data_IF_087695544320
#
_entry.id   IF_087695544320
#
_cell.length_a   1.000
_cell.length_b   1.000
_cell.length_c   1.000
_cell.angle_alpha   90.00
_cell.angle_beta   90.00
_cell.angle_gamma   90.00
#
_symmetry.space_group_name_H-M   'P 1'
#
loop_
_entity.id
_entity.type
_entity.pdbx_description
1 polymer ?
#
# COMPACT_ATOMS: atom_id res chain seq x y z
N UNK A 1 -44.92 45.70 40.11
CA UNK A 1 -44.29 46.09 39.87
C UNK A 1 -43.38 45.68 41.11
N UNK A 2 -42.26 44.64 41.02
CA UNK A 2 -41.06 44.77 40.35
C UNK A 2 -40.69 43.71 40.33
N UNK A 3 -40.10 43.08 39.06
CA UNK A 3 -39.45 41.88 38.73
C UNK A 3 -37.83 42.36 38.53
N UNK A 4 -37.09 41.72 39.53
CA UNK A 4 -35.46 41.47 39.66
C UNK A 4 -35.20 39.69 39.00
N UNK A 5 -34.37 40.69 37.73
CA UNK A 5 -33.46 39.73 37.32
C UNK A 5 -32.25 39.45 37.42
N UNK A 6 -31.56 38.42 37.47
CA UNK A 6 -30.44 37.65 38.50
C UNK A 6 -28.87 38.17 38.19
N UNK A 7 -28.25 37.40 39.54
CA UNK A 7 -26.67 37.61 39.35
C UNK A 7 -25.82 37.16 38.81
N UNK A 8 -24.76 37.70 38.17
CA UNK A 8 -24.23 36.80 37.29
C UNK A 8 -23.12 35.62 38.42
N UNK A 9 -23.39 34.77 37.40
CA UNK A 9 -21.90 33.62 38.16
C UNK A 9 -21.34 33.08 36.70
N UNK A 10 -20.12 33.56 37.02
CA UNK A 10 -18.78 33.19 35.86
C UNK A 10 -18.97 31.53 36.63
N UNK A 11 -18.57 30.48 35.52
CA UNK A 11 -17.85 29.15 36.32
C UNK A 11 -17.81 28.92 34.61
N UNK A 12 -16.37 29.13 34.60
CA UNK A 12 -15.71 27.92 33.41
C UNK A 12 -15.15 26.75 33.73
N UNK A 13 -15.63 25.82 33.31
CA UNK A 13 -14.91 24.72 33.61
C UNK A 13 -15.28 24.12 32.15
N UNK A 14 -14.32 23.44 31.27
CA UNK A 14 -14.06 22.05 30.36
C UNK A 14 -15.22 21.33 30.02
N UNK A 15 -15.09 22.15 28.76
CA UNK A 15 -15.82 21.17 27.62
C UNK A 15 -14.74 20.98 26.08
N UNK A 16 -14.10 19.80 26.31
CA UNK A 16 -13.19 19.30 25.67
C UNK A 16 -13.26 19.87 23.98
N UNK A 17 -12.62 20.77 24.08
CA UNK A 17 -12.06 20.90 22.88
C UNK A 17 -11.80 19.01 22.21
N UNK A 18 -12.63 18.43 21.53
CA UNK A 18 -12.17 17.17 20.25
C UNK A 18 -10.89 17.63 19.76
N UNK A 19 -10.30 17.09 20.37
CA UNK A 19 -8.58 17.46 19.43
C UNK A 19 -9.08 16.92 18.46
N UNK A 20 -8.97 17.59 17.36
CA UNK A 20 -9.27 17.24 15.88
C UNK A 20 -8.16 16.58 15.88
N UNK A 21 -7.67 15.23 15.83
CA UNK A 21 -6.72 14.16 15.46
C UNK A 21 -6.57 14.40 14.12
N UNK A 22 -5.91 15.68 13.65
CA UNK A 22 -4.74 15.93 12.83
C UNK A 22 -3.88 14.00 12.82
N UNK A 23 -4.83 13.39 12.21
CA UNK A 23 -4.60 11.56 11.81
C UNK A 23 -3.29 12.33 10.61
N UNK A 24 -1.93 12.01 10.51
CA UNK A 24 -1.03 12.25 10.04
C UNK A 24 -1.72 11.46 8.15
N UNK A 25 -2.32 12.52 7.34
CA UNK A 25 -2.27 12.37 5.87
C UNK A 25 -1.54 11.39 5.91
N UNK A 26 -0.71 10.43 6.07
CA UNK A 26 -0.27 9.20 5.14
C UNK A 26 -1.28 8.95 4.30
N UNK A 27 -2.01 9.82 3.62
CA UNK A 27 -2.23 9.00 2.13
C UNK A 27 -1.19 8.97 1.58
N UNK A 28 -0.22 8.23 1.60
CA UNK A 28 0.78 7.86 0.10
C UNK A 28 0.54 8.86 -0.88
N UNK A 29 1.40 10.09 -0.95
CA UNK A 29 1.17 11.33 -1.97
C UNK A 29 1.31 10.21 -3.34
N UNK A 30 0.14 9.85 -3.90
CA UNK A 30 -0.34 9.89 -5.27
C UNK A 30 1.27 8.48 -5.69
N UNK A 31 0.54 7.49 -5.60
CA UNK A 31 1.38 6.53 -6.15
C UNK A 31 2.17 6.08 -6.68
N UNK A 32 3.52 6.70 -6.11
CA UNK A 32 5.24 6.36 -6.41
C UNK A 32 5.65 5.18 -5.37
N UNK A 33 5.94 3.92 -6.15
CA UNK A 33 6.54 3.06 -6.15
C UNK A 33 7.88 2.96 -5.22
N UNK A 34 7.92 2.41 -4.13
CA UNK A 34 9.52 2.02 -3.69
C UNK A 34 10.02 1.23 -4.49
N UNK A 35 10.74 1.49 -5.38
CA UNK A 35 11.72 0.36 -6.07
C UNK A 35 12.38 0.07 -4.85
N UNK A 36 12.86 -1.45 -4.24
CA UNK A 36 13.17 -2.46 -3.34
C UNK A 36 14.16 -3.12 -4.28
N UNK A 37 15.67 -3.10 -3.92
CA UNK A 37 16.71 -4.68 -4.49
C UNK A 37 15.75 -5.84 -4.11
N UNK A 38 15.90 -6.71 -4.64
CA UNK A 38 15.08 -8.23 -5.04
C UNK A 38 15.86 -8.74 -3.16
N UNK A 39 17.30 -8.39 -2.84
CA UNK A 39 17.93 -9.13 -1.57
C UNK A 39 17.39 -8.14 -0.65
N UNK A 40 16.16 -7.27 -0.56
CA UNK A 40 15.85 -6.34 0.49
C UNK A 40 15.03 -7.76 1.33
N UNK A 41 15.13 -7.84 2.81
CA UNK A 41 14.31 -8.65 3.56
C UNK A 41 13.36 -8.89 3.40
N UNK A 42 12.06 -7.94 3.27
CA UNK A 42 10.77 -8.42 3.36
C UNK A 42 10.46 -8.88 1.86
N UNK A 43 11.23 -8.09 0.41
CA UNK A 43 11.16 -8.61 -0.85
C UNK A 43 11.70 -10.29 -0.71
N UNK A 44 12.61 -10.48 -0.43
CA UNK A 44 13.11 -11.63 -0.62
C UNK A 44 12.35 -13.20 0.13
N UNK A 45 11.97 -12.69 1.55
CA UNK A 45 11.05 -13.55 2.02
C UNK A 45 9.58 -13.47 1.41
N UNK A 46 8.96 -12.37 0.77
CA UNK A 46 7.56 -12.94 0.02
C UNK A 46 8.07 -13.60 -1.27
N UNK A 47 9.21 -13.42 -2.00
CA UNK A 47 9.03 -13.91 -2.92
C UNK A 47 10.23 -15.36 -3.08
N UNK A 48 10.46 -15.53 -2.14
CA UNK A 48 11.51 -17.09 -1.47
C UNK A 48 11.24 -18.22 -2.93
N UNK A 49 10.33 -18.16 -3.14
CA UNK A 49 9.07 -19.49 -4.18
C UNK A 49 9.68 -19.13 -5.32
N UNK A 50 10.05 -17.73 -5.96
CA UNK A 50 10.52 -17.80 -7.33
C UNK A 50 12.08 -17.13 -7.54
N UNK A 51 12.17 -16.41 -6.53
CA UNK A 51 13.89 -15.96 -6.73
C UNK A 51 14.76 -16.83 -5.36
N UNK A 52 14.94 -17.84 -6.31
CA UNK A 52 15.81 -18.90 -5.77
C UNK A 52 16.81 -18.52 -6.16
N UNK A 53 17.85 -17.98 -7.12
CA UNK A 53 18.88 -17.25 -7.18
C UNK A 53 18.93 -15.22 -7.24
N UNK A 54 19.20 -14.77 -6.24
CA UNK A 54 19.37 -13.51 -5.80
C UNK A 54 20.25 -12.52 -7.04
N UNK A 55 20.95 -13.43 -8.09
CA UNK A 55 21.47 -12.53 -9.34
C UNK A 55 20.86 -13.30 -10.07
N UNK A 56 19.74 -13.16 -10.36
CA UNK A 56 18.67 -13.82 -11.55
C UNK A 56 17.91 -12.55 -12.50
N UNK A 57 18.91 -12.03 -13.15
CA UNK A 57 18.68 -10.55 -13.65
C UNK A 57 17.38 -10.49 -14.95
N UNK A 58 16.95 -9.55 -15.07
CA UNK A 58 15.96 -9.11 -16.08
C UNK A 58 16.59 -8.33 -16.96
N UNK A 59 16.44 -8.13 -18.33
CA UNK A 59 17.13 -7.11 -19.10
C UNK A 59 18.52 -6.57 -18.79
N UNK A 60 19.28 -7.57 -18.45
CA UNK A 60 20.95 -7.36 -17.93
C UNK A 60 20.95 -6.20 -16.73
N UNK A 61 19.90 -5.94 -16.27
CA UNK A 61 19.74 -5.55 -14.91
C UNK A 61 19.06 -6.47 -13.48
N UNK A 62 20.11 -5.92 -12.45
CA UNK A 62 19.84 -7.27 -11.21
C UNK A 62 18.17 -6.83 -10.69
N UNK A 63 17.86 -8.11 -10.00
CA UNK A 63 16.37 -8.63 -9.77
C UNK A 63 16.16 -7.24 -8.53
N UNK A 64 14.68 -6.31 -9.02
CA UNK A 64 14.21 -5.57 -7.97
C UNK A 64 12.76 -5.80 -7.98
N UNK A 65 11.67 -5.45 -6.88
CA UNK A 65 10.90 -5.47 -6.78
C UNK A 65 10.28 -4.07 -6.81
N UNK A 66 8.84 -3.84 -7.37
CA UNK A 66 8.10 -2.48 -7.03
C UNK A 66 7.18 -2.57 -6.04
N UNK A 67 6.74 -2.10 -5.12
CA UNK A 67 6.25 -2.11 -4.00
C UNK A 67 5.17 -1.19 -4.22
N UNK A 68 3.97 -1.32 -3.58
CA UNK A 68 3.10 -0.09 -3.12
C UNK A 68 2.44 -0.85 -1.97
N UNK A 69 2.37 0.13 -0.79
CA UNK A 69 2.21 -1.09 0.48
C UNK A 69 0.33 0.39 1.02
N UNK A 70 -0.40 -0.31 1.31
CA UNK A 70 -1.49 0.84 1.96
C UNK A 70 -2.15 -0.49 3.40
N UNK A 71 -2.51 0.50 4.50
CA UNK A 71 -3.05 0.28 4.99
C UNK A 71 -4.97 0.83 4.98
N UNK A 72 -5.73 -0.32 4.97
CA UNK A 72 -6.99 -0.28 4.51
C UNK A 72 -7.69 0.77 5.56
N UNK A 73 -9.32 1.42 5.45
CA UNK A 73 -10.11 1.74 6.36
C UNK A 73 -10.11 0.76 7.58
N UNK A 74 -10.17 -0.60 7.33
CA UNK A 74 -10.13 -1.52 8.52
C UNK A 74 -8.70 -2.35 8.83
N UNK A 75 -8.13 -1.69 8.70
CA UNK A 75 -6.49 -1.88 8.93
C UNK A 75 -6.16 -3.07 8.68
N UNK A 76 -6.59 -2.98 7.48
CA UNK A 76 -5.57 -4.14 6.65
C UNK A 76 -4.66 -4.07 6.16
N UNK A 77 -3.34 -4.60 6.19
CA UNK A 77 -2.14 -4.22 5.64
C UNK A 77 -2.50 -4.58 3.89
N UNK A 78 -2.34 -4.03 2.93
CA UNK A 78 -2.21 -4.85 1.53
C UNK A 78 -0.89 -4.43 0.98
N UNK A 79 -0.04 -5.28 0.57
CA UNK A 79 1.29 -5.07 -0.42
C UNK A 79 1.12 -5.79 -1.68
N UNK A 80 1.53 -4.69 -2.71
CA UNK A 80 1.19 -4.87 -4.11
C UNK A 80 2.82 -5.00 -4.35
N UNK A 81 2.96 -6.36 -4.95
CA UNK A 81 4.73 -5.65 -5.68
C UNK A 81 4.63 -6.72 -7.16
N UNK A 82 5.55 -6.15 -7.75
CA UNK A 82 5.44 -6.95 -9.58
C UNK A 82 7.19 -6.93 -9.29
N UNK A 83 7.76 -8.22 -9.05
CA UNK A 83 8.84 -8.53 -9.37
C UNK A 83 9.58 -8.31 -10.51
N UNK A 84 10.72 -7.75 -11.15
CA UNK A 84 11.35 -7.75 -12.29
C UNK A 84 12.75 -8.65 -12.19
N UNK A 85 12.79 -9.99 -12.79
CA UNK A 85 14.09 -11.14 -12.00
C UNK A 85 13.65 -11.90 -13.47
N UNK A 86 14.57 -12.96 -13.83
CA UNK A 86 14.64 -13.20 -15.13
C UNK A 86 13.86 -14.83 -15.08
N UNK A 87 13.37 -15.34 -14.16
CA UNK A 87 12.28 -16.61 -13.54
C UNK A 87 11.08 -15.83 -13.05
N UNK A 88 10.93 -14.36 -13.07
CA UNK A 88 9.74 -14.00 -12.54
C UNK A 88 8.83 -13.22 -13.94
N UNK A 89 9.94 -12.85 -14.91
CA UNK A 89 9.62 -12.21 -16.10
C UNK A 89 9.70 -13.49 -17.24
N UNK A 90 8.41 -13.74 -18.25
CA UNK A 90 8.38 -13.59 -19.56
C UNK A 90 8.78 -12.26 -20.15
N UNK A 91 8.21 -12.21 -21.49
CA UNK A 91 9.04 -11.60 -23.07
C UNK A 91 8.63 -10.17 -22.37
N UNK A 92 7.12 -10.25 -22.37
CA UNK A 92 6.21 -8.96 -21.74
C UNK A 92 5.82 -8.69 -20.42
N UNK A 93 6.22 -9.81 -19.42
CA UNK A 93 5.68 -9.56 -18.49
C UNK A 93 6.16 -10.16 -17.22
N UNK A 94 5.99 -10.34 -16.05
CA UNK A 94 6.33 -10.24 -14.82
C UNK A 94 5.61 -10.39 -14.16
N UNK A 95 6.17 -11.29 -12.70
CA UNK A 95 5.15 -12.06 -11.71
C UNK A 95 4.56 -10.34 -10.73
N UNK A 96 3.45 -10.29 -10.43
CA UNK A 96 2.84 -9.56 -9.76
C UNK A 96 1.79 -10.31 -8.42
N UNK A 97 2.22 -9.85 -7.20
CA UNK A 97 1.57 -10.48 -6.11
C UNK A 97 0.88 -9.40 -5.08
N UNK A 98 -0.39 -9.98 -4.55
CA UNK A 98 -1.15 -9.00 -3.51
C UNK A 98 -0.82 -9.27 -2.69
N UNK A 99 -0.49 -8.91 -1.53
CA UNK A 99 -0.51 -9.73 -0.08
C UNK A 99 -1.79 -8.78 0.76
N UNK A 100 -2.60 -9.56 1.41
CA UNK A 100 -3.21 -9.03 2.78
C UNK A 100 -3.06 -9.65 3.92
N UNK A 101 -2.66 -8.78 5.01
CA UNK A 101 -1.60 -9.42 5.87
C UNK A 101 -0.78 -10.56 5.91
N UNK A 102 -0.51 -10.31 5.34
CA UNK A 102 0.86 -10.99 5.05
C UNK A 102 0.62 -12.55 4.07
N UNK A 103 -1.08 -12.21 3.60
CA UNK A 103 -1.28 -13.66 3.50
C UNK A 103 -1.36 -13.08 1.44
N UNK A 104 -0.64 -14.59 0.65
CA UNK A 104 -0.96 -14.08 -0.91
C UNK A 104 -2.74 -14.01 -1.40
N UNK A 105 -3.32 -13.25 -1.94
CA UNK A 105 -4.57 -13.24 -2.26
C UNK A 105 -4.78 -12.92 -3.71
N UNK A 106 -3.53 -12.39 -4.41
CA UNK A 106 -3.52 -12.65 -5.84
C UNK A 106 -2.12 -13.05 -6.07
N UNK A 107 -1.56 -14.06 -7.36
CA UNK A 107 -0.59 -14.40 -7.57
C UNK A 107 -0.66 -14.30 -9.57
N UNK A 108 -0.30 -12.93 -10.24
CA UNK A 108 -0.55 -12.99 -11.15
C UNK A 108 0.55 -12.04 -11.93
N UNK A 109 0.76 -12.18 -13.46
CA UNK A 109 1.30 -11.51 -13.75
C UNK A 109 0.89 -10.33 -14.31
N UNK A 110 1.71 -8.93 -14.82
CA UNK A 110 1.36 -7.69 -15.45
C UNK A 110 2.53 -7.62 -16.35
N UNK A 111 2.53 -5.94 -17.38
CA UNK A 111 3.64 -5.85 -17.78
C UNK A 111 4.96 -5.89 -17.61
N UNK A 112 5.70 -6.02 -18.11
CA UNK A 112 7.26 -6.29 -17.52
C UNK A 112 7.75 -4.35 -17.76
N UNK A 113 6.98 -3.90 -17.96
CA UNK A 113 7.68 -1.96 -18.23
C UNK A 113 6.77 -1.24 -17.29
N UNK A 114 6.99 -1.77 -16.21
CA UNK A 114 5.69 -1.19 -15.39
C UNK A 114 6.26 0.56 -14.89
N UNK A 115 5.47 1.27 -15.33
CA UNK A 115 5.81 2.47 -14.99
C UNK A 115 4.81 3.01 -13.96
N UNK A 116 3.92 2.37 -13.91
CA UNK A 116 2.60 3.16 -12.95
C UNK A 116 2.31 1.66 -12.03
N UNK A 117 1.99 1.66 -11.00
CA UNK A 117 1.29 1.07 -10.29
C UNK A 117 0.51 1.75 -8.94
N UNK A 118 -0.82 1.39 -8.57
CA UNK A 118 -1.70 2.51 -7.87
C UNK A 118 -2.58 1.77 -7.10
N UNK A 119 -3.03 1.86 -6.21
CA UNK A 119 -4.26 1.54 -5.22
C UNK A 119 -5.03 2.01 -4.68
N UNK A 120 -6.47 1.64 -4.72
CA UNK A 120 -7.53 2.68 -4.70
C UNK A 120 -7.59 3.12 -2.94
N UNK A 121 -8.16 4.09 -2.74
CA UNK A 121 -8.04 5.25 -1.49
C UNK A 121 -8.85 3.70 -0.69
N UNK A 122 -9.95 3.17 -0.97
CA UNK A 122 -10.36 2.08 0.54
C UNK A 122 -9.93 0.63 -0.05
N UNK A 123 -8.57 0.68 -1.01
CA UNK A 123 -7.99 -0.73 -0.79
C UNK A 123 -8.44 -1.96 -1.98
N UNK A 124 -10.01 -0.87 -2.46
CA UNK A 124 -10.64 -2.34 -3.14
C UNK A 124 -10.16 -2.33 -4.62
N UNK A 125 -9.06 -2.25 -4.96
CA UNK A 125 -8.52 -2.69 -6.07
C UNK A 125 -7.13 -2.07 -6.58
N UNK A 126 -6.43 -2.76 -7.14
CA UNK A 126 -4.95 -2.12 -7.36
C UNK A 126 -4.66 -2.03 -9.28
N UNK A 127 -3.78 -1.17 -9.41
CA UNK A 127 -3.98 -0.92 -10.98
C UNK A 127 -2.73 -1.08 -11.38
N UNK A 128 -2.23 -1.83 -12.16
CA UNK A 128 -0.49 -1.94 -12.93
C UNK A 128 -0.88 -2.32 -14.06
N UNK A 129 0.17 -1.09 -15.03
CA UNK A 129 0.46 -1.61 -16.06
C UNK A 129 -1.28 -0.67 -17.51
N UNK A 130 -1.96 0.01 -16.17
CA UNK A 130 -3.25 0.60 -16.56
C UNK A 130 -4.45 -0.51 -16.70
N UNK A 131 -4.05 -1.75 -16.18
CA UNK A 131 -4.90 -3.20 -15.80
C UNK A 131 -5.12 -3.04 -14.31
N UNK A 132 -6.59 -3.65 -14.31
CA UNK A 132 -7.04 -3.35 -12.58
C UNK A 132 -7.55 -4.15 -11.98
N UNK A 133 -6.73 -4.82 -10.89
CA UNK A 133 -6.90 -5.94 -10.13
C UNK A 133 -8.04 -6.21 -8.94
N UNK A 134 -8.79 -6.20 -8.55
CA UNK A 134 -9.55 -6.41 -6.99
C UNK A 134 -8.88 -6.81 -5.98
N UNK A 135 -8.80 -6.75 -5.21
CA UNK A 135 -7.98 -7.28 -3.99
C UNK A 135 -8.86 -7.59 -3.31
N UNK A 136 -8.78 -9.65 -3.11
CA UNK A 136 -9.72 -10.01 -2.40
C UNK A 136 -10.31 -9.63 -1.03
N UNK A 137 -11.26 -9.44 -0.72
CA UNK A 137 -11.42 -9.06 0.69
C UNK A 137 -11.76 -10.74 1.82
N UNK A 138 -11.78 -11.73 1.56
CA UNK A 138 -11.75 -12.80 2.12
C UNK A 138 -10.75 -13.79 2.11
#
# INVERSE_FOLDING_TARGET
MKTLRPILALAAVGGLQAAAFAAPTSAMPDGRFLERPATDPAVAAQWKDVLVDPEDTYAGSPPVAFVAEKTDAKGRRIVATVLLSGTSCNVNRCNMRILVDGRIKLDTMVCSNVTTLAMAPDGSWISACSERFAVPRR
#
